data_IF_789915893545
#
_entry.id   IF_789915893545
#
_cell.length_a   1.000
_cell.length_b   1.000
_cell.length_c   1.000
_cell.angle_alpha   90.00
_cell.angle_beta   90.00
_cell.angle_gamma   90.00
#
_symmetry.space_group_name_H-M   'P 1'
#
loop_
_entity.id
_entity.type
_entity.pdbx_description
1 polymer ?
#
# COMPACT_ATOMS: atom_id res chain seq x y z
N UNK A 1 -18.33 -7.16 -19.19
CA UNK A 1 -18.77 -7.80 -18.45
C UNK A 1 -17.44 -6.97 -17.10
N UNK A 2 -17.66 -6.99 -15.52
CA UNK A 2 -16.97 -6.17 -14.80
C UNK A 2 -15.71 -7.19 -14.64
N UNK A 3 -14.88 -6.61 -14.29
CA UNK A 3 -13.84 -7.30 -13.74
C UNK A 3 -12.70 -7.38 -12.50
N UNK A 4 -11.91 -8.30 -12.11
CA UNK A 4 -11.51 -8.04 -11.01
C UNK A 4 -10.25 -7.84 -10.33
N UNK A 5 -9.73 -7.51 -9.69
CA UNK A 5 -8.33 -7.27 -9.65
C UNK A 5 -7.84 -6.70 -8.33
N UNK A 6 -6.43 -7.06 -7.73
CA UNK A 6 -5.76 -6.35 -6.51
C UNK A 6 -5.07 -5.41 -6.66
N UNK A 7 -4.66 -4.22 -5.99
CA UNK A 7 -3.32 -3.47 -5.49
C UNK A 7 -1.76 -4.28 -5.44
N UNK A 8 -2.31 -5.09 -4.63
CA UNK A 8 -1.03 -6.12 -4.18
C UNK A 8 -1.49 -7.05 -3.11
N UNK A 9 -0.37 -7.93 -2.84
CA UNK A 9 -0.65 -9.03 -1.98
C UNK A 9 0.75 -9.12 -1.03
N UNK A 10 -0.44 -9.65 0.18
CA UNK A 10 0.72 -10.10 1.28
C UNK A 10 1.97 -10.51 0.87
N UNK A 11 3.42 -9.64 1.22
CA UNK A 11 4.97 -10.23 0.53
C UNK A 11 5.56 -11.76 1.71
N UNK A 12 5.10 -11.83 2.71
CA UNK A 12 5.45 -12.36 3.61
C UNK A 12 5.93 -13.83 3.73
N UNK A 13 4.82 -14.69 2.95
CA UNK A 13 4.21 -16.29 3.48
C UNK A 13 3.50 -16.31 4.18
N UNK A 14 3.15 -17.68 4.00
CA UNK A 14 2.14 -18.21 4.63
C UNK A 14 2.75 -18.49 6.48
N UNK A 15 4.25 -18.70 6.04
CA UNK A 15 4.81 -19.32 7.42
C UNK A 15 6.17 -18.35 7.42
N UNK A 16 6.06 -17.14 6.98
CA UNK A 16 6.47 -16.06 7.05
C UNK A 16 7.90 -16.34 6.39
N UNK A 17 8.28 -17.04 5.38
CA UNK A 17 9.17 -17.78 4.23
C UNK A 17 10.36 -16.35 4.12
N UNK A 18 9.82 -15.19 3.67
CA UNK A 18 10.68 -14.33 3.52
C UNK A 18 11.62 -13.66 4.09
N UNK A 19 10.72 -13.35 5.63
CA UNK A 19 11.95 -13.18 6.46
C UNK A 19 12.68 -14.00 7.08
N UNK A 20 12.37 -15.32 7.20
CA UNK A 20 13.44 -16.14 7.24
C UNK A 20 14.77 -16.50 6.38
N UNK A 21 14.57 -16.12 5.16
CA UNK A 21 15.26 -16.07 4.01
C UNK A 21 16.02 -14.72 3.53
N UNK A 22 15.39 -14.00 4.07
CA UNK A 22 15.86 -12.59 4.39
C UNK A 22 17.30 -12.19 5.54
N UNK A 23 16.60 -13.14 7.12
CA UNK A 23 17.49 -12.84 8.07
C UNK A 23 18.49 -13.93 8.22
N UNK A 24 18.63 -15.30 7.33
CA UNK A 24 19.39 -15.83 6.72
C UNK A 24 20.38 -15.58 5.58
N UNK A 25 20.13 -14.81 5.43
CA UNK A 25 21.17 -13.98 3.74
C UNK A 25 22.02 -12.83 4.73
N UNK A 26 21.16 -12.16 5.50
CA UNK A 26 22.16 -10.93 6.17
C UNK A 26 22.95 -11.33 7.33
N UNK A 27 22.74 -12.58 7.85
CA UNK A 27 23.76 -13.06 8.05
C UNK A 27 24.66 -14.24 7.84
N UNK A 28 24.67 -14.13 6.34
CA UNK A 28 25.37 -14.68 5.47
C UNK A 28 25.72 -16.34 5.47
N UNK A 29 24.19 -16.86 6.25
CA UNK A 29 24.15 -18.42 6.33
C UNK A 29 23.78 -19.05 4.41
N UNK A 30 22.87 -17.83 3.86
CA UNK A 30 22.67 -18.25 2.91
C UNK A 30 23.10 -17.23 1.74
N UNK A 31 23.64 -17.73 0.48
CA UNK A 31 23.52 -16.72 -0.54
C UNK A 31 22.36 -16.01 -1.21
N UNK A 32 22.84 -15.29 -2.25
CA UNK A 32 21.55 -14.21 -2.97
C UNK A 32 20.99 -15.02 -4.09
N UNK A 33 21.17 -16.04 -4.54
CA UNK A 33 20.72 -16.88 -5.25
C UNK A 33 19.36 -17.33 -4.12
N UNK A 34 19.69 -18.13 -3.15
CA UNK A 34 18.76 -18.78 -2.21
C UNK A 34 17.58 -17.83 -1.82
N UNK A 35 18.01 -16.65 -1.60
CA UNK A 35 17.51 -15.56 -1.14
C UNK A 35 16.04 -15.03 -2.54
N UNK A 36 16.66 -15.46 -3.91
CA UNK A 36 16.10 -14.58 -5.17
C UNK A 36 14.89 -15.91 -5.14
N UNK A 37 15.55 -17.39 -5.12
CA UNK A 37 14.62 -18.05 -5.16
C UNK A 37 13.72 -18.38 -4.35
N UNK A 38 13.90 -18.08 -2.93
CA UNK A 38 12.36 -18.43 -2.06
C UNK A 38 10.92 -16.63 -2.38
N UNK A 39 12.16 -15.69 -2.84
CA UNK A 39 11.35 -14.54 -3.52
C UNK A 39 10.52 -15.26 -4.69
N UNK A 40 11.27 -15.73 -5.92
CA UNK A 40 10.22 -16.39 -7.15
C UNK A 40 9.41 -17.66 -6.39
N UNK A 41 9.59 -18.38 -5.66
CA UNK A 41 8.20 -19.44 -4.82
C UNK A 41 7.20 -18.44 -4.65
N UNK A 42 7.72 -17.52 -3.80
CA UNK A 42 6.93 -16.46 -3.03
C UNK A 42 5.98 -15.66 -3.98
N UNK A 43 6.14 -15.38 -4.88
CA UNK A 43 5.35 -14.67 -6.10
C UNK A 43 4.57 -15.51 -6.71
N UNK A 44 5.24 -16.69 -7.20
CA UNK A 44 4.35 -17.58 -7.71
C UNK A 44 3.23 -18.32 -6.89
N UNK A 45 3.69 -18.35 -5.53
CA UNK A 45 2.54 -18.51 -4.71
C UNK A 45 1.10 -18.22 -4.55
N UNK A 46 1.61 -16.67 -4.77
CA UNK A 46 0.97 -15.31 -4.54
C UNK A 46 -0.11 -15.37 -5.57
N UNK A 47 0.98 -15.51 -6.72
CA UNK A 47 -0.18 -15.06 -8.35
C UNK A 47 -1.17 -16.05 -8.63
N UNK A 48 -0.53 -17.55 -8.35
CA UNK A 48 -1.92 -18.98 -8.50
C UNK A 48 -2.87 -19.13 -7.28
N UNK A 49 -2.86 -18.37 -6.58
CA UNK A 49 -3.45 -17.96 -5.61
C UNK A 49 -4.80 -16.96 -5.69
N UNK A 50 -4.24 -15.62 -6.60
CA UNK A 50 -5.34 -15.12 -7.47
C UNK A 50 -6.07 -15.72 -8.04
N UNK A 51 -5.16 -16.42 -8.36
CA UNK A 51 -5.62 -16.57 -10.33
C UNK A 51 -6.96 -18.35 -9.86
N UNK A 52 -6.84 -18.43 -9.09
CA UNK A 52 -7.41 -19.81 -7.72
C UNK A 52 -8.88 -18.98 -7.67
N UNK A 53 -8.47 -17.89 -7.03
CA UNK A 53 -9.86 -17.37 -6.55
C UNK A 53 -10.63 -16.66 -7.29
N UNK A 54 -10.32 -16.53 -8.61
CA UNK A 54 -10.66 -15.65 -9.63
C UNK A 54 -10.78 -14.62 -10.36
N UNK A 55 -9.51 -13.67 -9.99
CA UNK A 55 -9.50 -12.44 -9.84
C UNK A 55 -8.75 -12.53 -11.39
N UNK A 56 -8.87 -11.45 -11.97
CA UNK A 56 -9.13 -11.19 -13.25
C UNK A 56 -7.69 -10.67 -13.76
N UNK A 57 -7.25 -9.69 -13.27
CA UNK A 57 -5.84 -8.58 -13.44
C UNK A 57 -5.23 -8.57 -12.22
N UNK A 58 -3.92 -9.31 -12.45
CA UNK A 58 -2.87 -9.73 -11.10
C UNK A 58 -1.68 -8.76 -11.01
N UNK A 59 -1.64 -8.46 -10.21
CA UNK A 59 -0.71 -7.54 -9.17
C UNK A 59 0.99 -7.87 -9.82
N UNK A 60 1.63 -7.32 -10.08
CA UNK A 60 3.31 -8.01 -10.48
C UNK A 60 4.12 -6.59 -10.15
N UNK A 61 5.11 -6.87 -9.50
CA UNK A 61 6.30 -5.63 -8.97
C UNK A 61 5.60 -5.44 -7.96
N UNK A 62 4.50 -6.31 -6.84
CA UNK A 62 4.01 -5.66 -6.00
C UNK A 62 4.84 -6.66 -4.78
N UNK A 63 5.64 -7.61 -5.10
CA UNK A 63 6.46 -8.59 -3.99
C UNK A 63 7.78 -7.40 -3.77
N UNK A 64 8.14 -6.99 -2.53
CA UNK A 64 9.63 -6.32 -2.34
C UNK A 64 10.20 -7.67 -1.40
N UNK A 65 11.59 -7.67 -1.25
CA UNK A 65 12.63 -8.22 -0.51
C UNK A 65 12.58 -7.19 0.98
N UNK A 66 12.21 -6.14 0.91
CA UNK A 66 12.32 -5.29 1.48
C UNK A 66 10.91 -3.79 1.82
N UNK A 67 10.99 -3.21 0.80
CA UNK A 67 10.20 -1.87 0.78
C UNK A 67 9.94 -1.75 -0.78
N UNK A 68 8.50 -1.39 -1.04
CA UNK A 68 8.16 -0.92 -2.37
C UNK A 68 8.67 0.39 -2.52
N UNK A 69 8.70 1.31 -2.52
CA UNK A 69 9.49 2.54 -2.12
C UNK A 69 11.12 2.13 -2.56
N UNK A 70 11.85 1.24 -1.53
CA UNK A 70 13.09 1.04 -1.87
C UNK A 70 13.30 0.25 -3.15
N UNK A 71 12.56 -0.30 -3.57
CA UNK A 71 12.45 -0.98 -5.04
C UNK A 71 12.23 0.09 -6.06
N UNK A 72 11.06 0.97 -5.88
CA UNK A 72 11.11 2.30 -6.83
C UNK A 72 12.56 3.24 -6.65
N UNK A 73 13.17 3.50 -5.62
CA UNK A 73 14.92 4.24 -5.06
C UNK A 73 15.75 3.17 -6.10
N UNK A 74 15.79 1.94 -6.05
CA UNK A 74 16.62 1.16 -6.97
C UNK A 74 16.15 1.13 -8.40
N UNK A 75 14.96 0.88 -8.76
CA UNK A 75 14.34 1.31 -10.09
C UNK A 75 15.21 2.47 -10.84
N UNK A 76 15.09 3.31 -10.18
CA UNK A 76 15.31 4.87 -10.61
C UNK A 76 16.60 5.08 -10.48
N UNK A 77 17.78 4.59 -10.00
CA UNK A 77 19.18 4.46 -9.52
C UNK A 77 19.56 5.84 -8.55
N UNK A 78 18.22 6.25 -7.50
CA UNK A 78 18.39 6.81 -6.87
C UNK A 78 19.11 6.72 -5.34
N UNK A 79 20.35 5.77 -6.03
CA UNK A 79 21.50 5.32 -4.20
C UNK A 79 22.19 6.80 -3.82
N UNK A 80 21.94 7.22 -2.56
CA UNK A 80 23.08 8.11 -2.36
C UNK A 80 24.18 8.33 -2.39
N UNK A 81 25.02 8.94 -2.49
CA UNK A 81 26.81 8.55 -2.53
C UNK A 81 27.62 8.08 -1.78
N UNK A 82 26.67 8.05 -0.44
CA UNK A 82 27.50 7.43 1.06
C UNK A 82 27.72 5.90 0.85
N UNK A 83 26.83 5.28 -0.06
CA UNK A 83 26.72 3.95 -0.36
C UNK A 83 27.93 3.23 -1.33
N UNK A 84 28.52 4.58 -2.13
CA UNK A 84 29.76 4.21 -2.74
C UNK A 84 29.13 3.16 -4.29
N UNK A 85 28.00 3.41 -4.66
CA UNK A 85 27.40 2.51 -6.09
C UNK A 85 27.88 3.43 -6.85
N UNK A 86 28.68 2.54 -7.90
CA UNK A 86 28.89 3.29 -9.13
C UNK A 86 28.67 2.35 -10.56
N UNK A 87 27.57 1.26 -10.18
CA UNK A 87 26.96 0.40 -11.04
C UNK A 87 25.77 0.72 -11.81
N UNK A 88 25.54 0.22 -12.65
CA UNK A 88 24.56 0.21 -13.95
C UNK A 88 23.32 -0.65 -13.70
N UNK A 89 23.15 -1.08 -12.67
CA UNK A 89 22.30 -2.02 -11.98
C UNK A 89 22.61 -2.26 -10.60
N UNK A 90 21.60 -1.94 -9.89
CA UNK A 90 21.55 -2.00 -7.80
C UNK A 90 21.54 -3.31 -7.42
N UNK A 91 22.50 -3.65 -6.92
CA UNK A 91 23.27 -5.47 -6.32
C UNK A 91 22.30 -5.34 -5.08
N UNK A 92 22.06 -6.64 -4.54
CA UNK A 92 21.11 -6.58 -3.66
C UNK A 92 22.17 -6.59 -2.50
N UNK A 93 23.67 -6.23 -2.49
CA UNK A 93 24.33 -5.90 -1.00
C UNK A 93 23.94 -4.25 -0.97
N UNK A 94 24.13 -3.65 -1.93
CA UNK A 94 23.39 -1.55 -2.07
C UNK A 94 22.20 -2.01 -2.07
N UNK A 95 21.69 -2.47 -2.07
CA UNK A 95 19.90 -2.58 -1.62
C UNK A 95 19.56 -2.34 -0.07
N UNK A 96 20.30 -3.75 0.17
CA UNK A 96 20.23 -3.50 1.97
C UNK A 96 21.05 -3.14 2.43
N UNK A 97 22.50 -1.97 1.96
CA UNK A 97 22.99 -1.51 2.56
C UNK A 97 21.85 -0.50 2.80
N UNK A 98 21.01 0.48 1.58
CA UNK A 98 19.88 1.19 1.77
C UNK A 98 19.38 0.99 2.95
N UNK A 99 18.87 -0.46 3.18
CA UNK A 99 17.89 -0.66 3.74
C UNK A 99 18.05 -0.85 5.46
N UNK A 100 19.18 -1.03 5.67
CA UNK A 100 19.80 -1.17 7.24
C UNK A 100 21.07 -0.48 7.15
N UNK A 101 21.79 0.32 6.63
CA UNK A 101 23.03 1.02 6.66
C UNK A 101 24.01 -1.12 6.43
N UNK A 102 25.04 -0.37 6.34
CA UNK A 102 26.35 -0.87 5.85
C UNK A 102 27.79 -1.00 7.00
N UNK A 103 28.03 -1.66 7.59
CA UNK A 103 29.46 -1.36 8.64
C UNK A 103 30.41 -2.63 8.20
N UNK A 104 31.37 -2.06 7.30
CA UNK A 104 32.67 -3.06 6.78
C UNK A 104 33.66 -2.06 6.85
N UNK A 105 34.90 -2.68 7.17
CA UNK A 105 36.43 -2.10 7.04
C UNK A 105 36.35 -0.86 5.95
N UNK A 106 35.87 -1.28 4.95
CA UNK A 106 36.02 -0.36 3.46
C UNK A 106 34.87 0.74 3.46
N UNK A 107 33.44 0.31 4.22
CA UNK A 107 32.13 1.33 3.65
C UNK A 107 31.21 1.47 5.06
N UNK A 108 31.08 2.33 5.66
CA UNK A 108 30.40 2.39 7.00
C UNK A 108 29.33 3.85 6.64
N UNK A 109 28.08 3.27 6.46
CA UNK A 109 27.08 4.24 5.99
C UNK A 109 25.78 3.83 7.05
N UNK A 110 24.90 4.68 7.55
CA UNK A 110 23.85 4.07 7.88
C UNK A 110 22.63 4.08 6.95
N UNK A 111 21.77 3.25 7.61
CA UNK A 111 20.32 2.96 6.31
C UNK A 111 19.76 4.68 6.41
N UNK A 112 19.04 4.41 5.15
CA UNK A 112 17.77 5.32 4.97
C UNK A 112 16.88 5.89 5.88
N UNK A 113 16.59 6.62 5.85
CA UNK A 113 16.00 7.14 6.82
C UNK A 113 13.87 6.57 6.54
N UNK A 114 13.52 5.57 7.85
CA UNK A 114 12.30 4.83 8.18
C UNK A 114 11.58 5.97 8.36
N UNK A 115 9.53 5.95 7.81
CA UNK A 115 8.98 6.32 8.20
C UNK A 115 7.85 5.61 7.57
N UNK A 116 6.57 5.90 8.47
CA UNK A 116 5.33 5.32 8.02
C UNK A 116 4.99 5.73 6.81
N UNK A 117 4.38 4.56 6.22
CA UNK A 117 3.28 4.69 4.90
C UNK A 117 2.35 5.10 5.06
N UNK A 118 2.36 6.37 4.88
CA UNK A 118 0.53 7.26 5.41
C UNK A 118 0.32 7.04 6.63
N UNK A 119 -1.09 6.79 7.09
CA UNK A 119 -1.22 6.34 8.42
C UNK A 119 -1.40 4.64 8.68
N UNK A 120 -0.51 4.24 8.07
CA UNK A 120 -0.43 2.38 8.30
C UNK A 120 0.91 2.21 9.16
N UNK A 121 0.86 1.25 9.38
CA UNK A 121 2.03 0.61 10.24
C UNK A 121 2.88 -0.09 9.40
N UNK A 122 2.78 -0.36 8.40
CA UNK A 122 4.20 -0.20 6.76
C UNK A 122 4.48 0.91 7.08
N UNK A 123 6.03 0.92 7.13
CA UNK A 123 7.07 1.59 6.98
C UNK A 123 8.03 1.83 5.40
N UNK A 124 8.26 2.38 4.90
CA UNK A 124 9.14 2.71 3.84
C UNK A 124 10.28 3.38 4.19
N UNK A 125 11.38 3.34 3.02
CA UNK A 125 12.62 4.24 3.24
C UNK A 125 12.39 5.16 2.31
N UNK A 126 12.84 6.03 2.89
CA UNK A 126 12.49 7.68 2.39
C UNK A 126 13.77 7.97 1.47
N UNK A 127 13.09 8.22 0.33
CA UNK A 127 14.23 8.47 -0.57
C UNK A 127 14.86 9.85 -0.41
N UNK A 128 16.32 9.99 -0.61
CA UNK A 128 17.09 11.21 -0.69
C UNK A 128 16.94 11.79 -2.12
N UNK A 129 17.05 13.39 -2.12
CA UNK A 129 16.70 14.06 -3.35
C UNK A 129 18.31 15.00 -2.87
N UNK A 130 18.71 14.99 -4.44
CA UNK A 130 20.31 15.66 -4.23
C UNK A 130 20.01 16.91 -6.11
N UNK A 131 20.46 17.77 -5.25
CA UNK A 131 20.65 18.64 -6.59
C UNK A 131 21.31 18.57 -7.78
N UNK A 132 21.24 18.38 -8.83
CA UNK A 132 21.49 17.74 -10.10
C UNK A 132 21.88 16.17 -10.27
N UNK A 133 21.24 15.47 -8.93
CA UNK A 133 20.88 14.09 -9.42
C UNK A 133 20.63 13.62 -10.56
N UNK A 134 21.27 12.32 -11.03
CA UNK A 134 21.06 11.72 -12.44
C UNK A 134 20.29 10.43 -12.23
N UNK A 135 19.18 10.45 -12.77
CA UNK A 135 18.45 9.06 -12.49
C UNK A 135 18.56 8.30 -14.11
N UNK A 136 18.12 7.21 -14.38
CA UNK A 136 18.32 6.04 -15.19
C UNK A 136 17.95 4.29 -14.44
N UNK A 137 17.68 3.94 -15.51
CA UNK A 137 16.61 2.35 -15.19
C UNK A 137 17.98 1.76 -15.11
N UNK A 138 17.86 1.13 -13.38
CA UNK A 138 19.52 0.91 -12.48
C UNK A 138 18.77 -0.83 -12.48
N UNK A 139 17.25 -0.98 -12.29
CA UNK A 139 17.12 -2.18 -12.09
C UNK A 139 16.02 -3.42 -12.94
N UNK A 140 15.93 -4.11 -12.97
CA UNK A 140 15.72 -5.40 -14.39
C UNK A 140 14.32 -5.90 -13.58
N UNK A 141 13.96 -5.99 -11.84
CA UNK A 141 13.37 -6.26 -11.18
C UNK A 141 11.83 -6.62 -11.42
N UNK A 142 11.38 -5.22 -12.25
CA UNK A 142 10.10 -5.02 -12.97
C UNK A 142 9.61 -5.76 -13.80
N UNK A 143 11.29 -5.97 -14.73
CA UNK A 143 10.33 -6.92 -16.29
C UNK A 143 10.84 -8.23 -15.88
N UNK A 144 11.60 -8.55 -15.27
CA UNK A 144 12.05 -9.53 -14.66
C UNK A 144 11.16 -10.69 -14.24
N UNK A 145 9.88 -10.05 -13.03
CA UNK A 145 8.84 -10.54 -13.09
C UNK A 145 7.49 -10.09 -13.38
N UNK A 146 7.39 -9.48 -14.58
CA UNK A 146 6.82 -9.63 -15.56
C UNK A 146 6.59 -10.73 -16.57
N UNK A 147 8.15 -10.89 -17.17
CA UNK A 147 8.16 -12.46 -17.93
C UNK A 147 8.07 -13.30 -17.11
N UNK A 148 8.40 -13.63 -15.33
CA UNK A 148 8.07 -14.36 -14.79
C UNK A 148 6.51 -14.97 -14.69
N UNK A 149 5.90 -14.23 -14.39
CA UNK A 149 3.97 -14.22 -14.31
C UNK A 149 3.68 -14.29 -15.71
N UNK A 150 4.05 -14.14 -16.65
CA UNK A 150 3.47 -14.44 -17.92
C UNK A 150 3.77 -15.65 -18.74
N UNK A 151 5.24 -16.17 -18.25
CA UNK A 151 5.47 -17.71 -18.22
C UNK A 151 4.78 -18.77 -17.52
N UNK A 152 3.71 -18.21 -16.45
CA UNK A 152 2.66 -18.97 -15.68
C UNK A 152 1.92 -18.40 -16.56
N UNK A 153 1.45 -18.08 -17.44
CA UNK A 153 0.19 -17.58 -18.24
C UNK A 153 -0.88 -16.66 -16.76
N UNK A 154 -0.21 -16.02 -15.99
CA UNK A 154 -0.88 -15.07 -15.65
C UNK A 154 -1.47 -13.64 -16.32
N UNK A 155 -1.87 -12.86 -16.12
CA UNK A 155 -2.65 -11.72 -16.80
C UNK A 155 -2.07 -10.68 -15.80
N UNK A 156 -0.90 -10.61 -15.70
CA UNK A 156 0.10 -9.54 -15.42
C UNK A 156 -0.27 -8.23 -15.40
N UNK A 157 -0.62 -7.17 -14.52
CA UNK A 157 -0.61 -5.82 -14.22
C UNK A 157 0.66 -5.38 -13.69
N UNK A 158 1.52 -4.53 -13.78
CA UNK A 158 2.87 -4.30 -13.25
C UNK A 158 2.23 -2.65 -12.68
N UNK A 159 2.82 -3.21 -11.28
CA UNK A 159 2.74 -1.80 -10.42
C UNK A 159 3.35 -1.25 -9.63
N UNK A 160 3.64 0.05 -10.19
CA UNK A 160 4.54 0.96 -9.40
C UNK A 160 4.52 2.05 -8.83
N UNK A 161 5.10 2.64 -7.74
CA UNK A 161 4.94 3.56 -7.31
C UNK A 161 5.24 4.71 -7.80
N UNK A 162 3.66 5.60 -8.63
CA UNK A 162 3.87 6.69 -9.17
C UNK A 162 4.78 7.86 -9.27
N UNK A 163 5.28 8.10 -10.00
CA UNK A 163 6.45 8.90 -10.07
C UNK A 163 6.03 10.38 -9.45
N UNK A 164 4.77 11.33 -9.46
CA UNK A 164 4.77 12.23 -8.51
C UNK A 164 4.56 11.78 -6.73
N UNK A 165 4.11 10.77 -6.57
CA UNK A 165 3.86 10.56 -4.88
C UNK A 165 5.30 9.97 -4.74
N UNK A 166 6.38 9.45 -5.57
CA UNK A 166 7.74 8.83 -5.28
C UNK A 166 8.54 10.46 -4.87
N UNK A 167 8.36 10.98 -6.04
CA UNK A 167 9.00 12.77 -5.66
C UNK A 167 8.62 13.31 -4.46
N UNK A 168 7.36 13.23 -4.09
CA UNK A 168 6.61 13.62 -2.52
C UNK A 168 7.40 13.16 -1.41
N UNK A 169 7.27 11.80 -1.50
CA UNK A 169 7.91 10.92 -0.67
C UNK A 169 9.42 11.14 -0.16
N UNK A 170 10.11 11.30 -0.78
CA UNK A 170 11.28 11.59 -0.74
C UNK A 170 12.14 13.47 0.19
N UNK A 171 12.88 13.32 0.73
CA UNK A 171 13.21 14.22 1.07
C UNK A 171 14.65 15.19 0.53
N UNK A 172 14.84 16.24 -0.01
CA UNK A 172 15.31 17.04 -0.39
C UNK A 172 16.98 16.70 0.88
N UNK A 173 18.21 16.50 -0.04
CA UNK A 173 19.24 16.89 1.49
C UNK A 173 20.08 18.23 0.95
N UNK A 174 19.41 19.25 0.12
CA UNK A 174 20.07 20.63 -0.33
C UNK A 174 18.91 21.61 -0.24
N UNK A 175 18.87 22.55 0.20
CA UNK A 175 17.47 23.47 -0.24
C UNK A 175 17.45 23.65 -1.16
N UNK A 176 18.41 23.60 -2.16
CA UNK A 176 18.21 24.01 -3.64
C UNK A 176 16.92 23.12 -4.73
N UNK A 177 17.16 21.55 -3.50
CA UNK A 177 16.53 21.00 -4.66
C UNK A 177 14.83 20.69 -4.39
N UNK A 178 14.04 20.63 -5.20
CA UNK A 178 12.89 20.82 -5.31
C UNK A 178 11.81 19.20 -6.04
N UNK A 179 11.55 18.98 -5.22
CA UNK A 179 10.75 17.76 -5.58
C UNK A 179 9.62 17.98 -6.71
N UNK A 180 9.31 18.79 -7.28
CA UNK A 180 8.35 18.71 -8.16
C UNK A 180 8.87 19.47 -9.54
N UNK A 181 10.30 19.69 -9.46
CA UNK A 181 11.17 20.49 -10.47
C UNK A 181 11.92 19.50 -11.06
N UNK A 182 13.46 19.39 -11.08
CA UNK A 182 13.64 18.81 -11.79
C UNK A 182 14.21 17.28 -11.37
N UNK A 183 13.81 17.02 -9.75
CA UNK A 183 13.16 15.49 -9.39
C UNK A 183 12.57 15.03 -10.62
N UNK A 184 11.36 15.51 -10.49
CA UNK A 184 9.87 14.70 -11.04
C UNK A 184 10.72 14.70 -12.48
N UNK A 185 10.89 15.87 -13.39
CA UNK A 185 11.15 15.53 -14.42
C UNK A 185 12.36 14.42 -15.29
N UNK A 186 13.01 14.39 -13.92
CA UNK A 186 14.35 13.05 -13.92
C UNK A 186 13.68 11.67 -13.87
N UNK A 187 12.40 11.22 -12.57
CA UNK A 187 12.03 10.45 -12.44
C UNK A 187 11.04 10.10 -13.94
N UNK A 188 10.19 11.36 -14.54
CA UNK A 188 9.38 10.70 -15.67
C UNK A 188 10.30 10.00 -16.69
N UNK A 189 11.23 10.73 -16.84
CA UNK A 189 11.93 10.11 -18.46
C UNK A 189 12.23 9.04 -17.76
N UNK A 190 13.11 8.05 -16.74
CA UNK A 190 13.09 7.24 -16.04
C UNK A 190 11.84 5.83 -16.24
N UNK A 191 10.90 5.98 -15.78
CA UNK A 191 9.67 5.74 -15.84
C UNK A 191 9.13 5.92 -17.46
N UNK A 192 9.31 7.25 -18.23
CA UNK A 192 8.91 6.43 -20.00
C UNK A 192 9.60 5.34 -20.37
N UNK A 193 11.00 5.48 -20.06
CA UNK A 193 11.89 4.17 -20.45
C UNK A 193 11.28 2.47 -20.12
N UNK A 194 10.27 2.75 -18.48
CA UNK A 194 10.01 1.34 -18.36
C UNK A 194 8.73 1.15 -18.66
N UNK A 195 8.05 2.27 -18.67
CA UNK A 195 6.72 2.17 -19.83
C UNK A 195 7.37 1.60 -21.03
N UNK A 196 8.00 1.92 -21.86
CA UNK A 196 8.20 1.80 -23.34
C UNK A 196 8.35 0.14 -22.99
N UNK A 197 9.84 -0.19 -22.17
CA UNK A 197 9.67 -2.12 -22.23
C UNK A 197 8.61 -2.52 -21.58
N UNK A 198 7.67 -2.29 -20.80
CA UNK A 198 6.63 -3.14 -20.47
C UNK A 198 5.89 -3.02 -21.94
N UNK A 199 5.76 -2.14 -22.58
CA UNK A 199 4.35 -2.23 -23.40
C UNK A 199 5.15 -2.96 -24.49
N UNK A 200 6.34 -3.05 -24.64
CA UNK A 200 6.72 -3.76 -26.16
C UNK A 200 6.81 -5.98 -24.97
N UNK A 201 6.92 -6.00 -23.88
CA UNK A 201 6.56 -6.99 -23.30
C UNK A 201 5.16 -7.69 -23.60
N UNK A 202 4.13 -6.42 -23.52
CA UNK A 202 3.12 -6.80 -24.06
C UNK A 202 1.64 -6.71 -22.69
N UNK A 203 2.21 -6.15 -21.89
CA UNK A 203 1.42 -6.16 -20.76
C UNK A 203 0.33 -5.39 -21.88
N UNK A 204 -1.01 -5.94 -20.56
CA UNK A 204 -2.27 -4.94 -21.03
C UNK A 204 -2.81 -3.84 -20.34
N UNK A 205 -1.90 -4.00 -18.78
CA UNK A 205 -2.65 -3.01 -17.75
C UNK A 205 -1.16 -2.61 -16.98
N UNK A 206 -0.48 -1.40 -16.79
CA UNK A 206 0.57 -0.93 -16.00
C UNK A 206 -0.50 0.53 -15.21
N UNK A 207 -0.17 -0.66 -13.85
CA UNK A 207 -0.79 0.96 -12.44
C UNK A 207 0.41 1.57 -11.92
N UNK A 208 -0.35 2.62 -11.86
CA UNK A 208 1.11 3.93 -11.33
C UNK A 208 0.14 4.40 -10.23
N UNK A 209 0.57 3.77 -8.52
CA UNK A 209 -0.05 4.07 -7.66
C UNK A 209 0.49 5.72 -6.80
N UNK A 210 -0.21 6.61 -6.90
CA UNK A 210 -0.22 8.09 -6.54
C UNK A 210 -0.96 8.36 -5.15
N UNK A 211 -1.13 7.70 -4.01
CA UNK A 211 -1.55 7.63 -3.05
C UNK A 211 -1.50 9.48 -2.58
N UNK A 212 -0.59 9.89 -2.64
CA UNK A 212 -0.60 11.35 -2.94
C UNK A 212 -1.49 12.68 -2.67
N UNK A 213 -2.33 11.51 -3.66
CA UNK A 213 -3.49 12.72 -4.06
C UNK A 213 -4.75 12.32 -3.42
N UNK A 214 -4.49 12.13 -2.17
CA UNK A 214 -5.61 12.04 -1.16
C UNK A 214 -4.91 13.26 -0.52
N UNK A 215 -4.13 13.53 -0.44
CA UNK A 215 -3.97 14.69 0.69
C UNK A 215 -4.26 16.15 -0.11
N UNK A 216 -4.11 16.78 0.52
CA UNK A 216 -4.11 18.47 -0.08
C UNK A 216 -3.28 18.81 -1.13
N UNK A 217 -3.35 18.84 -2.28
CA UNK A 217 -2.56 19.54 -2.84
C UNK A 217 -2.36 21.17 -3.99
N UNK A 218 -1.23 21.73 -3.80
CA UNK A 218 -1.40 23.17 -4.35
C UNK A 218 -1.12 22.97 -6.16
N UNK A 219 -2.21 24.22 -6.37
CA UNK A 219 -2.54 24.19 -7.58
C UNK A 219 -0.66 24.09 -8.54
N UNK A 220 0.41 24.55 -8.02
CA UNK A 220 1.74 24.39 -8.99
C UNK A 220 1.73 22.50 -9.07
N UNK A 221 1.18 21.83 -7.42
CA UNK A 221 1.61 20.49 -7.63
C UNK A 221 0.76 19.66 -8.84
N UNK A 222 -0.29 20.25 -8.46
CA UNK A 222 -1.56 19.60 -9.42
C UNK A 222 -1.23 19.84 -11.12
N UNK A 223 -0.54 20.88 -11.26
CA UNK A 223 0.09 21.15 -12.86
C UNK A 223 1.27 20.48 -13.11
N UNK A 224 1.99 20.04 -12.51
CA UNK A 224 3.24 19.27 -12.28
C UNK A 224 2.99 17.77 -12.38
N UNK A 225 1.84 17.15 -12.38
CA UNK A 225 1.38 15.76 -12.08
C UNK A 225 0.63 15.94 -13.08
N UNK A 226 -0.15 17.02 -14.15
CA UNK A 226 -0.62 17.28 -15.65
C UNK A 226 0.67 17.10 -16.46
N UNK A 227 1.40 17.53 -16.36
CA UNK A 227 2.48 17.34 -17.10
C UNK A 227 3.44 16.42 -17.16
N UNK A 228 3.44 15.86 -16.08
CA UNK A 228 4.04 14.42 -16.00
C UNK A 228 3.31 13.41 -16.84
N UNK A 229 2.14 13.18 -16.32
CA UNK A 229 1.64 12.61 -17.17
C UNK A 229 1.22 12.53 -18.47
N UNK A 230 0.93 13.74 -18.99
CA UNK A 230 1.15 14.25 -20.45
C UNK A 230 2.14 13.29 -20.92
N UNK A 231 3.19 13.74 -20.64
CA UNK A 231 4.25 13.03 -21.09
C UNK A 231 4.48 11.45 -21.20
N UNK A 232 4.06 10.69 -19.44
CA UNK A 232 4.13 9.48 -19.53
C UNK A 232 2.90 8.25 -20.53
N UNK A 233 2.04 9.06 -20.84
CA UNK A 233 1.04 8.62 -21.95
C UNK A 233 1.75 8.59 -23.38
N UNK A 234 3.04 9.38 -23.47
CA UNK A 234 3.14 9.38 -24.89
C UNK A 234 4.64 7.80 -24.79
N UNK A 235 4.50 7.41 -23.58
CA UNK A 235 5.46 5.97 -23.28
C UNK A 235 4.52 4.55 -23.69
N UNK A 236 3.42 4.56 -23.42
CA UNK A 236 2.41 3.16 -23.12
C UNK A 236 2.51 2.45 -24.03
N UNK A 237 2.26 3.29 -25.26
CA UNK A 237 2.19 2.09 -26.27
C UNK A 237 1.10 1.87 -26.59
N UNK A 238 0.49 0.65 -26.41
CA UNK A 238 -0.95 -0.39 -26.18
C UNK A 238 -1.06 -0.86 -24.83
N UNK A 239 -0.46 -0.14 -24.22
CA UNK A 239 -1.08 -0.90 -22.91
C UNK A 239 -1.80 0.34 -22.17
N UNK A 240 -2.49 0.01 -21.27
CA UNK A 240 -3.30 0.99 -20.52
C UNK A 240 -2.69 1.63 -19.12
N UNK A 241 -2.53 2.85 -19.11
CA UNK A 241 -1.99 3.38 -17.97
C UNK A 241 -3.62 3.66 -16.79
N UNK A 242 -3.27 2.77 -15.65
CA UNK A 242 -4.23 3.20 -14.36
C UNK A 242 -3.64 4.29 -13.24
N UNK A 243 -3.79 5.35 -13.06
CA UNK A 243 -3.71 5.79 -11.81
C UNK A 243 -4.56 5.15 -10.48
N UNK A 244 -3.69 4.76 -9.24
CA UNK A 244 -4.58 4.35 -8.65
C UNK A 244 -4.41 5.14 -7.15
N UNK A 245 -5.36 5.73 -6.77
CA UNK A 245 -5.22 6.61 -5.23
C UNK A 245 -6.03 5.25 -4.53
N UNK A 246 -5.75 5.86 -3.42
CA UNK A 246 -5.77 4.90 -1.88
C UNK A 246 -5.84 5.79 -0.41
N UNK A 247 -6.48 5.67 0.73
CA UNK A 247 -6.37 5.31 2.23
C UNK A 247 -7.35 6.65 2.45
N UNK A 248 -8.38 7.58 1.41
CA UNK A 248 -8.84 8.31 1.80
C UNK A 248 -9.51 9.21 0.42
N UNK A 249 -10.26 9.85 0.05
CA UNK A 249 -10.83 11.05 -0.89
C UNK A 249 -9.79 11.78 -1.44
N UNK A 250 -9.56 11.88 -3.06
CA UNK A 250 -9.29 12.80 -3.44
C UNK A 250 -9.37 14.29 -3.31
N UNK A 251 -10.96 14.55 -3.02
CA UNK A 251 -11.00 16.16 -2.70
C UNK A 251 -10.82 16.73 -3.87
N UNK A 252 -9.97 18.16 -3.84
CA UNK A 252 -10.13 19.03 -4.71
C UNK A 252 -9.08 18.48 -6.33
N UNK A 253 -8.15 17.57 -5.94
CA UNK A 253 -7.50 16.71 -7.03
C UNK A 253 -8.43 15.84 -8.56
N UNK A 254 -9.78 15.70 -7.61
CA UNK A 254 -10.64 14.95 -8.03
C UNK A 254 -10.64 15.54 -10.31
N UNK A 255 -10.89 16.94 -10.00
CA UNK A 255 -11.24 17.35 -11.78
C UNK A 255 -10.01 16.93 -12.52
N UNK A 256 -8.34 17.03 -12.03
CA UNK A 256 -7.52 17.20 -12.17
C UNK A 256 -7.05 15.68 -12.70
N UNK A 257 -7.54 14.79 -11.59
CA UNK A 257 -7.39 13.26 -11.65
C UNK A 257 -8.18 12.77 -12.79
N UNK A 258 -9.33 13.15 -13.09
CA UNK A 258 -10.18 12.88 -14.17
C UNK A 258 -9.34 13.48 -15.57
N UNK A 259 -9.23 14.34 -15.74
CA UNK A 259 -8.55 14.82 -17.10
C UNK A 259 -7.22 14.30 -17.51
N UNK A 260 -6.36 13.58 -16.83
CA UNK A 260 -4.98 12.86 -17.19
C UNK A 260 -5.41 12.14 -18.26
N UNK A 261 -4.44 11.86 -19.16
CA UNK A 261 -4.36 11.45 -19.99
C UNK A 261 -4.51 9.71 -19.80
N UNK A 262 -5.06 9.42 -18.62
CA UNK A 262 -4.76 7.73 -18.64
C UNK A 262 -6.01 7.17 -19.08
N UNK A 263 -6.15 5.48 -18.80
CA UNK A 263 -7.28 5.12 -19.40
C UNK A 263 -8.09 4.38 -17.57
N UNK A 264 -7.60 4.27 -16.78
CA UNK A 264 -7.73 3.66 -15.40
C UNK A 264 -7.70 4.88 -14.32
N UNK A 265 -8.59 5.03 -13.45
CA UNK A 265 -8.93 5.94 -12.17
C UNK A 265 -8.97 4.74 -10.86
N UNK A 266 -8.14 4.72 -9.76
CA UNK A 266 -8.78 3.73 -9.08
C UNK A 266 -9.09 4.57 -7.92
N UNK A 267 -10.04 4.59 -7.22
CA UNK A 267 -10.46 5.10 -6.26
C UNK A 267 -11.13 4.25 -4.83
N UNK A 268 -10.11 4.59 -4.20
CA UNK A 268 -10.75 4.04 -2.21
C UNK A 268 -12.51 4.82 -1.93
N UNK A 269 -13.18 3.54 -2.15
CA UNK A 269 -14.60 4.10 -2.30
C UNK A 269 -15.38 3.51 -0.24
N UNK A 270 -13.43 3.21 0.36
CA UNK A 270 -14.22 2.66 1.83
C UNK A 270 -13.26 3.73 2.55
N UNK A 271 -12.22 4.40 2.68
CA UNK A 271 -11.73 5.09 3.42
C UNK A 271 -12.08 6.74 2.86
N UNK A 272 -12.55 6.67 1.64
CA UNK A 272 -12.81 7.84 0.70
C UNK A 272 -14.02 7.24 0.40
N UNK A 273 -15.05 7.65 1.33
CA UNK A 273 -15.82 7.13 1.27
C UNK A 273 -17.02 8.47 -0.07
N UNK A 274 -16.07 9.90 0.30
CA UNK A 274 -16.44 10.49 -0.90
C UNK A 274 -16.17 11.22 -2.06
N UNK A 275 -15.26 10.21 -2.50
CA UNK A 275 -15.01 9.75 -3.84
C UNK A 275 -16.63 9.21 -4.48
N UNK A 276 -17.35 8.63 -3.63
CA UNK A 276 -19.24 8.24 -4.62
C UNK A 276 -19.44 9.74 -4.88
N UNK A 277 -19.53 10.54 -3.81
CA UNK A 277 -19.87 12.04 -3.50
C UNK A 277 -19.50 12.96 -5.39
N UNK A 278 -17.77 12.92 -4.89
CA UNK A 278 -17.71 13.57 -6.54
C UNK A 278 -17.59 12.58 -7.58
N UNK A 279 -17.83 12.02 -7.63
CA UNK A 279 -18.15 10.80 -8.73
C UNK A 279 -19.68 10.85 -9.37
N UNK A 280 -20.79 11.79 -8.34
CA UNK A 280 -22.14 11.55 -8.89
C UNK A 280 -21.91 13.05 -9.20
N UNK A 281 -21.32 13.95 -8.58
CA UNK A 281 -21.21 15.89 -8.41
C UNK A 281 -20.73 15.79 -10.19
N UNK A 282 -19.22 15.75 -10.18
CA UNK A 282 -18.42 15.66 -11.59
C UNK A 282 -18.65 14.65 -12.78
N UNK A 283 -19.17 13.33 -12.58
CA UNK A 283 -19.12 12.71 -13.40
C UNK A 283 -18.15 11.18 -13.67
N UNK A 284 -18.06 11.11 -14.26
CA UNK A 284 -16.38 9.93 -14.75
C UNK A 284 -16.15 10.28 -16.22
N UNK A 285 -15.03 10.71 -16.39
CA UNK A 285 -14.45 10.59 -17.78
C UNK A 285 -14.86 9.59 -18.81
N UNK A 286 -15.78 9.85 -19.95
CA UNK A 286 -15.94 8.59 -21.37
C UNK A 286 -14.61 8.05 -21.56
N UNK A 287 -14.90 6.63 -21.49
CA UNK A 287 -14.13 5.85 -22.00
C UNK A 287 -12.79 5.82 -21.33
N UNK A 288 -12.75 6.06 -20.11
CA UNK A 288 -12.02 5.43 -18.80
C UNK A 288 -12.60 4.63 -17.93
N UNK A 289 -11.69 3.50 -16.87
CA UNK A 289 -12.66 2.54 -16.55
C UNK A 289 -11.92 2.94 -15.22
N UNK A 290 -13.00 3.00 -14.28
CA UNK A 290 -13.15 2.97 -13.21
C UNK A 290 -12.43 1.45 -11.93
N UNK A 291 -11.52 2.00 -11.19
CA UNK A 291 -11.11 0.66 -10.12
C UNK A 291 -12.04 1.23 -9.03
N UNK A 292 -12.76 0.78 -8.72
CA UNK A 292 -13.67 0.76 -7.16
C UNK A 292 -12.97 0.08 -6.19
N UNK A 293 -12.31 0.56 -5.33
CA UNK A 293 -11.58 -0.38 -4.42
C UNK A 293 -12.67 -0.71 -2.98
N UNK A 294 -13.49 -1.84 -2.73
CA UNK A 294 -14.70 -1.63 -2.12
C UNK A 294 -14.42 -2.49 -1.07
N UNK A 295 -14.09 -3.20 -1.12
CA UNK A 295 -13.29 -4.39 0.30
C UNK A 295 -12.62 -4.00 1.07
N UNK A 296 -12.49 -3.64 2.15
CA UNK A 296 -11.12 -2.52 3.13
C UNK A 296 -9.99 -3.85 3.18
N UNK A 297 -9.10 -3.33 2.75
CA UNK A 297 -7.89 -3.64 2.09
C UNK A 297 -6.98 -3.66 3.52
N UNK A 298 -7.11 -2.31 4.82
CA UNK A 298 -6.35 -2.13 5.89
C UNK A 298 -7.05 -2.85 7.23
N UNK A 299 -8.13 -3.50 6.84
CA UNK A 299 -8.90 -3.59 8.55
C UNK A 299 -8.88 -5.36 8.13
N UNK A 300 -8.93 -6.05 8.87
CA UNK A 300 -9.38 -7.82 9.48
C UNK A 300 -10.34 -8.79 8.53
N UNK A 301 -11.24 -7.56 9.53
CA UNK A 301 -12.94 -7.81 9.11
C UNK A 301 -13.63 -8.04 7.81
N UNK A 302 -14.18 -9.20 8.17
CA UNK A 302 -15.41 -9.78 6.55
C UNK A 302 -16.04 -8.51 6.41
N UNK A 303 -15.89 -8.44 5.02
CA UNK A 303 -16.69 -7.37 4.51
C UNK A 303 -18.44 -7.40 4.56
N UNK A 304 -19.41 -6.71 4.51
CA UNK A 304 -20.81 -6.59 4.65
C UNK A 304 -20.68 -6.33 2.88
N UNK A 305 -21.12 -7.69 2.08
CA UNK A 305 -21.34 -7.58 0.85
C UNK A 305 -22.55 -6.95 0.23
N UNK A 306 -23.36 -7.04 1.00
CA UNK A 306 -24.64 -6.33 0.79
C UNK A 306 -24.37 -5.04 0.57
N UNK A 307 -23.91 -4.34 1.48
CA UNK A 307 -23.47 -2.59 1.88
C UNK A 307 -22.63 -2.70 0.71
N UNK A 308 -21.49 -2.95 0.71
CA UNK A 308 -20.53 -2.82 -0.47
C UNK A 308 -21.19 -2.82 -1.94
N UNK A 309 -22.17 -4.52 -2.66
CA UNK A 309 -22.68 -4.37 -3.66
C UNK A 309 -23.77 -2.73 -3.66
N UNK A 310 -24.70 -2.85 -2.76
CA UNK A 310 -25.11 -1.28 -3.14
C UNK A 310 -24.43 0.07 -3.25
N UNK A 311 -23.19 -0.28 -2.69
CA UNK A 311 -22.33 1.27 -3.22
C UNK A 311 -21.49 0.69 -4.42
N UNK A 312 -21.20 -0.30 -5.26
CA UNK A 312 -21.19 -0.44 -6.71
C UNK A 312 -21.99 -0.19 -7.62
N UNK A 313 -23.35 -0.96 -7.10
CA UNK A 313 -24.91 -0.54 -8.15
C UNK A 313 -24.95 0.65 -7.95
N UNK A 314 -24.73 1.36 -6.90
CA UNK A 314 -24.50 3.48 -7.08
C UNK A 314 -23.41 3.81 -8.26
N UNK A 315 -22.35 3.59 -8.06
CA UNK A 315 -21.47 4.03 -8.82
C UNK A 315 -21.82 3.33 -10.41
N UNK A 316 -22.17 2.40 -10.12
CA UNK A 316 -22.50 1.87 -12.20
C UNK A 316 -23.88 2.59 -12.40
N UNK A 317 -24.30 3.55 -11.60
CA UNK A 317 -25.30 4.85 -12.23
C UNK A 317 -23.95 5.69 -13.03
N UNK A 318 -23.62 6.25 -12.47
CA UNK A 318 -22.40 7.29 -13.24
C UNK A 318 -21.30 6.25 -14.13
N UNK A 319 -20.95 4.94 -13.77
CA UNK A 319 -19.70 4.65 -14.51
C UNK A 319 -20.50 3.50 -15.22
N UNK A 320 -20.44 3.27 -16.39
CA UNK A 320 -21.32 1.81 -17.24
C UNK A 320 -20.65 0.93 -16.41
N UNK A 321 -20.93 -0.72 -16.00
CA UNK A 321 -20.33 -1.57 -15.72
C UNK A 321 -19.63 -2.63 -16.35
N UNK A 322 -19.08 -2.44 -17.58
CA UNK A 322 -18.45 -2.74 -18.67
C UNK A 322 -16.80 -2.08 -18.37
N UNK A 323 -17.19 -0.89 -17.88
CA UNK A 323 -16.01 0.29 -17.36
C UNK A 323 -15.66 0.29 -15.81
N UNK A 324 -15.78 -1.07 -15.16
CA UNK A 324 -15.91 -1.01 -13.74
C UNK A 324 -15.06 -2.23 -13.78
N UNK A 325 -13.96 -2.10 -12.67
CA UNK A 325 -12.86 -2.53 -12.11
C UNK A 325 -13.42 -3.10 -10.52
N UNK A 326 -13.36 -4.07 -9.88
CA UNK A 326 -13.59 -4.52 -8.63
C UNK A 326 -12.79 -4.64 -7.88
N UNK A 327 -12.32 -4.30 -6.48
CA UNK A 327 -11.20 -4.55 -6.02
C UNK A 327 -11.07 -4.15 -4.74
N UNK A 328 -9.53 -4.71 -3.40
CA UNK A 328 -9.70 -4.14 -2.60
C UNK A 328 -9.40 -2.08 -2.52
N UNK A 329 -9.77 -2.21 -1.40
CA UNK A 329 -9.34 -0.19 -1.30
C UNK A 329 -8.09 0.33 -1.12
N UNK A 330 -7.07 -0.81 -0.99
CA UNK A 330 -6.16 -0.67 -0.98
C UNK A 330 -5.31 -2.31 -1.23
N UNK A 331 -3.90 -2.23 -1.08
CA UNK A 331 -3.08 -3.47 -1.16
C UNK A 331 -3.38 -4.36 0.01
N UNK A 332 -3.65 -5.77 -0.57
CA UNK A 332 -3.92 -6.22 0.92
C UNK A 332 -2.35 -7.03 1.70
N UNK A 333 -1.47 -6.41 1.12
CA UNK A 333 -0.13 -5.87 1.61
C UNK A 333 -0.31 -5.72 3.69
N UNK A 334 -1.47 -5.15 3.87
CA UNK A 334 -1.59 -4.46 4.71
C UNK A 334 -2.91 -5.40 5.73
N UNK A 335 -3.23 -6.68 5.39
CA UNK A 335 -3.52 -7.66 6.38
C UNK A 335 -2.95 -9.05 6.39
N UNK A 336 -3.55 -9.87 7.43
CA UNK A 336 -2.29 -10.84 7.25
C UNK A 336 -3.15 -11.96 6.23
N UNK A 337 -2.38 -12.71 6.04
CA UNK A 337 -2.55 -14.06 4.32
C UNK A 337 -3.43 -14.67 4.85
N UNK A 338 -4.24 -15.82 5.83
CA UNK A 338 -5.10 -16.68 5.89
C UNK A 338 -5.24 -16.50 7.05
N UNK A 339 -7.23 -16.59 7.12
CA UNK A 339 -7.73 -16.36 8.60
C UNK A 339 -8.06 -17.74 9.01
N UNK A 340 -8.35 -18.99 8.30
CA UNK A 340 -8.11 -20.46 8.37
C UNK A 340 -7.41 -20.94 9.53
N UNK A 341 -5.95 -20.19 9.39
CA UNK A 341 -5.00 -20.63 9.97
C UNK A 341 -4.80 -20.04 11.67
N UNK A 342 -5.55 -19.08 12.47
CA UNK A 342 -6.12 -19.06 12.98
C UNK A 342 -6.73 -19.53 14.37
N UNK A 343 -6.09 -20.81 14.75
CA UNK A 343 -6.23 -21.65 15.15
C UNK A 343 -6.98 -21.20 16.44
N UNK A 344 -5.93 -20.64 17.35
CA UNK A 344 -6.40 -20.14 18.73
C UNK A 344 -7.05 -19.18 19.18
N UNK A 345 -7.88 -18.33 18.18
CA UNK A 345 -9.09 -17.83 17.89
C UNK A 345 -10.86 -18.13 18.31
N UNK A 346 -10.94 -17.57 19.29
CA UNK A 346 -12.72 -17.99 19.27
C UNK A 346 -13.43 -18.11 18.17
N UNK A 347 -14.48 -19.06 17.77
CA UNK A 347 -14.93 -19.58 16.69
C UNK A 347 -15.97 -18.37 15.89
N UNK A 348 -16.74 -17.77 16.87
CA UNK A 348 -17.42 -16.62 16.62
C UNK A 348 -16.33 -15.48 16.16
N UNK A 349 -15.40 -15.33 16.91
CA UNK A 349 -14.28 -14.13 16.66
C UNK A 349 -14.05 -14.23 15.24
N UNK A 350 -13.57 -15.91 15.01
CA UNK A 350 -13.03 -16.07 13.87
C UNK A 350 -14.32 -15.88 12.60
N UNK A 351 -15.21 -16.03 12.87
CA UNK A 351 -16.21 -16.28 11.56
C UNK A 351 -16.38 -14.94 11.90
N UNK A 352 -15.76 -13.50 11.96
CA UNK A 352 -16.12 -12.11 11.53
C UNK A 352 -14.55 -12.11 10.47
N UNK A 353 -13.59 -12.79 10.73
CA UNK A 353 -11.96 -12.29 10.11
C UNK A 353 -12.58 -12.89 8.03
N UNK A 354 -11.91 -11.54 8.06
CA UNK A 354 -11.45 -11.85 6.57
C UNK A 354 -9.90 -11.26 6.07
N UNK A 355 -9.07 -12.25 5.89
CA UNK A 355 -7.34 -11.98 5.63
C UNK A 355 -7.50 -11.96 3.94
N UNK A 356 -6.12 -11.80 3.59
CA UNK A 356 -5.73 -11.63 2.23
C UNK A 356 -6.76 -12.73 1.24
N UNK A 357 -6.19 -13.90 1.88
CA UNK A 357 -7.54 -15.21 0.98
C UNK A 357 -8.84 -15.07 0.76
N UNK A 358 -9.36 -14.55 2.30
CA UNK A 358 -10.84 -14.42 2.37
C UNK A 358 -11.04 -13.28 1.39
N UNK A 359 -10.70 -12.01 1.28
CA UNK A 359 -10.76 -10.86 0.51
C UNK A 359 -10.69 -10.82 -0.85
N UNK A 360 -9.87 -11.44 -1.32
CA UNK A 360 -10.27 -12.59 -2.83
C UNK A 360 -11.50 -12.66 -3.46
N UNK A 361 -11.97 -13.63 -2.34
CA UNK A 361 -13.32 -14.19 -2.36
C UNK A 361 -14.17 -13.09 -2.54
N UNK A 362 -14.37 -12.26 -1.56
CA UNK A 362 -15.46 -11.30 -1.30
C UNK A 362 -15.38 -10.23 -2.62
N UNK A 363 -13.63 -9.48 -3.09
CA UNK A 363 -13.70 -9.14 -4.36
C UNK A 363 -14.48 -10.34 -5.41
N UNK A 364 -14.24 -11.50 -5.40
CA UNK A 364 -15.07 -12.26 -6.64
C UNK A 364 -16.25 -12.40 -6.77
N UNK A 365 -16.75 -12.40 -5.46
CA UNK A 365 -18.02 -12.45 -5.58
C UNK A 365 -18.94 -11.39 -5.52
N UNK A 366 -18.41 -10.09 -5.16
CA UNK A 366 -19.05 -8.76 -5.84
C UNK A 366 -19.10 -8.65 -7.01
N UNK A 367 -17.88 -9.23 -7.99
CA UNK A 367 -17.68 -8.91 -9.43
C UNK A 367 -18.76 -9.88 -10.38
N UNK A 368 -19.28 -10.85 -9.38
CA UNK A 368 -20.09 -12.00 -10.23
C UNK A 368 -21.58 -11.26 -10.05
N UNK A 369 -21.46 -10.66 -8.36
CA UNK A 369 -22.58 -10.21 -8.57
C UNK A 369 -23.65 -9.15 -9.26
N UNK A 370 -22.26 -8.31 -9.92
CA UNK A 370 -22.40 -7.25 -10.92
C UNK A 370 -22.74 -7.97 -12.07
N UNK A 371 -22.13 -9.07 -12.69
CA UNK A 371 -22.11 -9.70 -14.20
C UNK A 371 -23.84 -10.69 -13.88
N UNK A 372 -23.69 -11.53 -13.47
CA UNK A 372 -25.09 -12.68 -13.18
C UNK A 372 -25.92 -12.27 -12.31
N UNK A 373 -25.54 -11.27 -11.33
CA UNK A 373 -26.82 -10.56 -10.13
C UNK A 373 -26.93 -11.22 -9.25
N UNK A 374 -27.90 -10.92 -8.35
CA UNK A 374 -27.59 -10.75 -6.68
C UNK A 374 -28.20 -12.33 -6.43
N UNK A 375 -29.09 -12.93 -6.72
CA UNK A 375 -29.23 -13.99 -7.24
C UNK A 375 -28.23 -15.37 -6.96
N UNK A 376 -27.43 -15.10 -7.82
CA UNK A 376 -26.53 -16.11 -8.03
C UNK A 376 -25.52 -15.88 -6.92
N UNK A 377 -25.22 -15.11 -6.14
CA UNK A 377 -24.40 -15.22 -4.81
C UNK A 377 -25.31 -14.53 -3.47
N UNK A 378 -26.62 -14.89 -3.37
CA UNK A 378 -27.50 -14.95 -2.58
C UNK A 378 -26.98 -15.80 -1.01
N UNK A 379 -26.75 -16.46 -1.36
CA UNK A 379 -25.90 -17.25 -0.25
C UNK A 379 -24.29 -16.68 0.75
N UNK A 380 -23.82 -16.21 -0.51
CA UNK A 380 -22.69 -15.15 0.01
C UNK A 380 -22.95 -14.03 1.20
N UNK A 381 -24.14 -13.11 0.27
CA UNK A 381 -24.62 -12.02 0.72
C UNK A 381 -25.26 -12.46 2.51
N UNK A 382 -25.94 -13.51 2.21
CA UNK A 382 -26.54 -13.80 3.13
C UNK A 382 -25.56 -13.94 4.40
N UNK A 383 -24.63 -14.79 4.39
CA UNK A 383 -23.67 -15.42 5.39
C UNK A 383 -23.02 -13.95 6.10
N UNK A 384 -22.20 -12.93 4.97
CA UNK A 384 -21.87 -11.75 5.13
C UNK A 384 -22.59 -10.80 6.18
N UNK A 385 -23.99 -11.02 5.83
CA UNK A 385 -24.82 -9.81 6.27
C UNK A 385 -24.99 -10.60 8.08
N UNK A 386 -25.43 -12.14 7.68
CA UNK A 386 -25.31 -12.67 8.96
C UNK A 386 -23.97 -12.35 10.04
N UNK A 387 -22.52 -12.45 9.86
CA UNK A 387 -21.52 -12.35 10.49
C UNK A 387 -21.32 -10.59 10.68
N UNK A 388 -21.78 -10.12 10.15
CA UNK A 388 -21.56 -8.29 10.20
C UNK A 388 -22.70 -8.25 11.18
N UNK A 389 -23.98 -8.61 11.71
CA UNK A 389 -25.08 -8.37 12.35
C UNK A 389 -24.39 -9.34 13.54
N UNK A 390 -24.16 -10.45 13.48
CA UNK A 390 -23.30 -10.91 15.12
C UNK A 390 -22.49 -10.30 15.28
N UNK A 391 -21.76 -9.86 15.03
CA UNK A 391 -20.48 -9.15 15.28
C UNK A 391 -20.69 -7.42 15.75
N UNK A 392 -21.80 -6.93 15.37
CA UNK A 392 -22.65 -5.69 15.95
C UNK A 392 -23.50 -5.91 17.27
N UNK A 393 -23.66 -7.39 17.79
CA UNK A 393 -24.54 -7.30 18.67
C UNK A 393 -24.01 -8.18 19.62
N UNK A 394 -22.95 -8.99 19.33
CA UNK A 394 -22.28 -9.61 19.93
C UNK A 394 -21.81 -9.28 21.97
N UNK A 395 -21.63 -9.65 22.99
CA UNK A 395 -21.28 -9.38 23.52
C UNK A 395 -20.07 -9.12 24.10
N UNK A 396 -18.95 -10.20 22.76
CA UNK A 396 -17.54 -9.90 22.92
C UNK A 396 -17.12 -8.60 22.39
N UNK A 397 -17.98 -7.42 21.96
CA UNK A 397 -17.80 -6.08 21.30
C UNK A 397 -18.72 -5.34 22.26
N UNK A 398 -19.34 -5.48 22.92
CA UNK A 398 -20.60 -4.94 23.80
C UNK A 398 -20.89 -5.41 25.15
N UNK A 399 -20.18 -4.61 26.27
CA UNK A 399 -19.94 -4.51 27.40
C UNK A 399 -21.19 -4.04 27.88
N UNK A 400 -22.61 -4.11 27.92
CA UNK A 400 -23.29 -3.37 29.19
C UNK A 400 -23.25 -2.62 30.14
N UNK A 401 -22.17 -2.95 31.07
CA UNK A 401 -21.86 -2.10 32.19
C UNK A 401 -21.04 -1.02 31.79
N UNK A 402 -20.19 -1.39 30.61
CA UNK A 402 -18.97 0.21 30.32
C UNK A 402 -19.83 1.27 29.23
N UNK A 403 -21.13 0.44 28.83
CA UNK A 403 -21.93 1.40 28.10
C UNK A 403 -22.99 2.20 29.12
N UNK A 404 -23.69 1.92 29.76
CA UNK A 404 -24.08 2.28 31.01
C UNK A 404 -22.87 3.11 31.71
N UNK A 405 -21.79 2.74 32.50
CA UNK A 405 -21.17 3.49 32.93
C UNK A 405 -20.94 5.29 32.36
N UNK A 406 -20.41 4.90 30.80
CA UNK A 406 -20.20 5.81 29.79
C UNK A 406 -21.47 7.08 29.76
N UNK A 407 -22.66 6.53 29.84
CA UNK A 407 -23.99 7.18 29.67
C UNK A 407 -24.24 8.28 31.06
N UNK A 408 -23.28 7.64 32.12
CA UNK A 408 -23.45 8.24 33.21
C UNK A 408 -22.51 8.94 33.65
N UNK A 409 -21.02 9.29 32.65
CA UNK A 409 -20.22 9.43 33.16
C UNK A 409 -20.24 11.32 32.24
N UNK A 410 -20.72 12.41 33.25
CA UNK A 410 -20.65 13.60 33.07
C UNK A 410 -18.82 13.58 32.99
N UNK A 411 -18.61 13.97 31.13
CA UNK A 411 -17.39 14.71 31.44
C UNK A 411 -17.52 15.82 32.15
N UNK A 412 -16.62 15.62 33.68
CA UNK A 412 -16.84 16.97 34.62
C UNK A 412 -15.94 18.09 33.28
N UNK A 413 -16.22 19.03 33.24
CA UNK A 413 -15.53 20.07 32.05
C UNK A 413 -14.26 20.54 33.26
N UNK A 414 -13.17 20.19 32.60
CA UNK A 414 -12.20 20.00 33.32
C UNK A 414 -11.80 21.58 33.02
N UNK A 415 -10.95 21.87 34.41
CA UNK A 415 -11.09 23.14 34.97
C UNK A 415 -9.94 23.90 33.80
N UNK A 416 -10.63 25.63 33.47
CA UNK A 416 -10.13 26.17 32.63
C UNK A 416 -7.79 26.12 32.83
N UNK A 417 -6.97 26.24 32.12
CA UNK A 417 -5.95 26.08 32.39
C UNK A 417 -4.91 26.81 33.04
N UNK A 418 -5.92 27.95 33.46
CA UNK A 418 -4.79 28.87 34.73
C UNK A 418 -4.90 28.71 35.79
N UNK A 419 -6.21 27.88 35.80
CA UNK A 419 -6.26 27.37 37.38
C UNK A 419 -5.53 25.72 37.21
N UNK A 420 -5.85 25.02 36.76
CA UNK A 420 -5.44 23.60 36.87
C UNK A 420 -3.53 23.84 36.39
N UNK A 421 -2.91 24.98 35.96
CA UNK A 421 -1.34 24.39 35.75
C UNK A 421 -0.90 24.54 37.12
N UNK A 422 -1.10 25.71 38.17
CA UNK A 422 -0.12 25.69 39.30
C UNK A 422 -0.51 24.91 40.21
N UNK A 423 -1.71 23.78 39.84
CA UNK A 423 -1.91 22.58 41.06
C UNK A 423 -0.91 21.49 40.00
N UNK A 424 -0.90 21.59 38.87
CA UNK A 424 -0.26 20.19 38.71
C UNK A 424 1.48 20.59 38.72
N UNK A 425 2.07 21.65 37.85
CA UNK A 425 3.09 22.16 38.51
C UNK A 425 3.59 21.93 39.95
N UNK A 426 3.09 22.22 40.85
CA UNK A 426 3.34 21.68 42.62
C UNK A 426 2.88 20.33 42.96
N UNK A 427 1.98 19.74 41.91
CA UNK A 427 2.41 18.20 42.08
C UNK A 427 3.46 17.31 41.55
N UNK A 428 3.75 17.69 40.01
CA UNK A 428 4.80 17.01 39.42
C UNK A 428 6.15 17.33 39.62
N UNK A 429 6.14 18.85 40.47
CA UNK A 429 7.76 19.12 40.34
C UNK A 429 8.48 19.44 39.09
N UNK A 430 8.28 19.09 38.02
CA UNK A 430 8.84 19.40 37.34
C UNK A 430 10.11 20.92 36.90
N UNK A 431 11.22 20.59 36.27
CA UNK A 431 11.96 21.53 36.34
C UNK A 431 11.18 22.62 35.56
N UNK A 432 11.44 23.55 34.66
CA UNK A 432 10.95 24.50 33.50
C UNK A 432 11.61 23.61 32.27
N UNK A 433 11.23 23.54 31.12
CA UNK A 433 11.48 22.89 30.19
C UNK A 433 12.27 21.26 30.29
N UNK A 434 11.47 20.52 30.78
CA UNK A 434 11.51 19.07 31.42
C UNK A 434 11.75 18.49 29.95
N UNK A 435 12.90 16.97 30.49
CA UNK A 435 12.89 16.46 29.58
C UNK A 435 12.48 14.72 29.75
N UNK A 436 11.94 14.40 28.93
CA UNK A 436 11.72 13.25 28.73
C UNK A 436 11.76 12.32 27.62
N UNK A 437 11.60 11.01 27.66
CA UNK A 437 11.95 10.03 26.60
C UNK A 437 10.53 9.89 25.67
N UNK A 438 10.89 9.30 24.59
CA UNK A 438 9.34 9.41 23.54
C UNK A 438 9.10 8.72 23.93
N UNK A 439 9.67 7.11 24.07
CA UNK A 439 9.28 5.92 24.33
C UNK A 439 10.48 4.85 24.65
N UNK A 440 9.97 3.82 24.75
CA UNK A 440 11.32 2.83 25.07
C UNK A 440 12.50 2.71 24.72
N UNK A 441 13.23 2.89 25.74
CA UNK A 441 15.29 2.41 24.73
C UNK A 441 15.52 1.69 24.06
N UNK A 442 16.11 1.63 23.33
CA UNK A 442 16.47 -0.14 22.43
C UNK A 442 16.75 -0.64 23.53
N UNK A 443 16.23 -1.97 22.79
CA UNK A 443 16.42 -3.21 23.86
C UNK A 443 17.91 -3.58 23.54
N UNK A 444 19.36 -3.62 23.76
CA UNK A 444 20.10 -4.49 23.13
C UNK A 444 20.26 -5.57 23.67
N UNK A 445 21.39 -6.15 22.93
CA UNK A 445 20.81 -7.93 23.29
C UNK A 445 21.29 -8.40 24.50
N UNK A 446 21.70 -7.88 25.14
CA UNK A 446 22.26 -7.76 26.84
C UNK A 446 21.29 -7.64 27.13
N UNK A 447 20.35 -6.44 27.36
CA UNK A 447 18.98 -5.91 27.87
C UNK A 447 17.66 -7.38 27.79
N UNK A 448 18.04 -7.94 26.40
CA UNK A 448 17.24 -9.46 26.37
C UNK A 448 17.65 -10.34 26.96
N UNK A 449 18.92 -10.68 26.97
CA UNK A 449 19.43 -11.91 27.58
C UNK A 449 18.84 -11.71 29.33
N UNK A 450 19.26 -10.56 29.56
CA UNK A 450 19.08 -10.32 31.44
C UNK A 450 17.69 -10.30 31.34
N UNK A 451 16.68 -10.29 30.69
CA UNK A 451 15.30 -9.99 30.90
C UNK A 451 14.97 -11.79 30.41
N UNK A 452 15.64 -12.55 29.80
CA UNK A 452 15.28 -14.12 29.83
C UNK A 452 15.64 -14.65 30.57
N UNK A 453 17.01 -14.28 31.12
CA UNK A 453 17.24 -15.20 32.25
C UNK A 453 16.85 -15.49 33.51
N UNK A 454 15.72 -13.90 33.78
CA UNK A 454 15.19 -13.09 35.02
C UNK A 454 13.69 -14.16 35.18
N UNK A 455 13.20 -14.59 34.18
CA UNK A 455 11.94 -15.26 33.74
C UNK A 455 12.21 -16.74 33.90
N UNK A 456 13.16 -17.36 34.76
CA UNK A 456 13.43 -18.46 35.31
C UNK A 456 13.95 -18.68 36.82
#
# INVERSE_FOLDING_TARGET
MVQTTTLGYPRIGRDRELKRASEAYWAGAQGADALRATGAALRRAHWEAQRAAGIDLIPVNDFSLYDHVLDAIALVGAVPARYRWHGELVDLDTYFAMARGVQRADLDAPALEMTKWFDTNYHYLVPEWHAGQRFHLASTKLFDEVAEAQALGIVAKPVLVGPFSLALLGKPQDERVQPLGEILAGLVAVYGEALDRLAEAGVGWIQLDEPCLVQDRTAEELTALRDAYAALATHKGQAKLLVQTYFGHVGESYETLAALPVDGIGLDLVRGRENLALLRRHGFPAGKTLVAGIVDGRNVWRTDLAAALAVLEDAATVVPRERLLVAPSCSLLHVPYDATREEGIDAEVRGWLAFAEQKLAEVVTLGRALNEGRAAVAADLAASTAAATERATSPHVHDGAVRERLAQERMSARAPYAERRPLQDARLGLPPLPTTTIGSFPQTAEVRKTRASSKG
#
